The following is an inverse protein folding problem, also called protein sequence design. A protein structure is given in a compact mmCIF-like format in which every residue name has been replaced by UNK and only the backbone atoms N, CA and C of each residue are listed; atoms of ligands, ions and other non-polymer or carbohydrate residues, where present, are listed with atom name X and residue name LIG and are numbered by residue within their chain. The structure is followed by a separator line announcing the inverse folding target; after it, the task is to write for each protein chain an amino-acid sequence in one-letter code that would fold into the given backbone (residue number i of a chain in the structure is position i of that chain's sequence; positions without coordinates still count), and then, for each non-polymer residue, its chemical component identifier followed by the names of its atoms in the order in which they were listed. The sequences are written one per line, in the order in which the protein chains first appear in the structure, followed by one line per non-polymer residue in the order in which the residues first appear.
data_IF_533136796634
#
_entry.id   IF_533136796634
#
_cell.length_a   1.000
_cell.length_b   1.000
_cell.length_c   1.000
_cell.angle_alpha   90.00
_cell.angle_beta   90.00
_cell.angle_gamma   90.00
#
_symmetry.space_group_name_H-M   'P 1'
#
loop_
_entity.id
_entity.type
_entity.pdbx_description
1 polymer ?
#
# COMPACT_ATOMS: atom_id res chain seq x y z
N UNK A 1 33.52 -13.73 0.78
CA UNK A 1 32.44 -13.79 2.06
C UNK A 1 31.56 -12.86 1.11
N UNK A 2 30.68 -14.17 0.98
CA UNK A 2 29.27 -14.33 -0.28
C UNK A 2 28.31 -13.55 -0.01
N UNK A 3 27.93 -11.99 0.19
CA UNK A 3 26.61 -11.62 0.49
C UNK A 3 25.75 -12.01 -0.21
N UNK A 4 24.47 -13.34 -0.10
CA UNK A 4 23.65 -13.60 -0.72
C UNK A 4 22.52 -12.45 -0.40
N UNK A 5 22.52 -11.52 -1.58
CA UNK A 5 20.91 -10.72 -1.27
C UNK A 5 20.05 -11.55 -2.14
N UNK A 6 19.35 -12.44 -0.90
CA UNK A 6 18.45 -13.07 -1.76
C UNK A 6 17.36 -11.69 -1.91
N UNK A 7 16.99 -11.77 -3.43
CA UNK A 7 16.29 -10.33 -3.84
C UNK A 7 15.44 -11.42 -3.52
N UNK A 8 14.47 -11.18 -2.38
CA UNK A 8 12.99 -11.14 -2.52
C UNK A 8 12.16 -10.25 -3.45
N UNK A 9 12.00 -10.63 -4.72
CA UNK A 9 11.08 -9.97 -5.64
C UNK A 9 9.81 -10.03 -5.03
N UNK A 10 8.77 -9.35 -4.79
CA UNK A 10 7.56 -9.50 -4.92
C UNK A 10 6.94 -9.69 -6.43
N UNK A 11 6.10 -10.22 -6.82
CA UNK A 11 5.15 -10.25 -7.98
C UNK A 11 4.96 -8.67 -8.24
N UNK A 12 4.70 -8.53 -9.02
CA UNK A 12 4.01 -7.21 -9.66
C UNK A 12 2.96 -6.53 -9.27
N UNK A 13 1.92 -7.67 -9.29
CA UNK A 13 0.73 -7.78 -8.77
C UNK A 13 0.46 -8.04 -7.67
N UNK A 14 1.04 -8.76 -6.83
CA UNK A 14 0.90 -8.69 -5.45
C UNK A 14 1.52 -6.93 -4.83
N UNK A 15 2.19 -6.70 -5.90
CA UNK A 15 2.66 -4.84 -5.08
C UNK A 15 1.91 -3.55 -5.39
N UNK A 16 1.16 -4.31 -6.67
CA UNK A 16 0.20 -3.34 -6.73
C UNK A 16 -1.43 -3.67 -6.10
N UNK A 17 -1.56 -4.77 -5.50
CA UNK A 17 -2.99 -4.96 -4.91
C UNK A 17 -2.43 -4.42 -3.52
N UNK A 18 -1.04 -4.08 -3.20
CA UNK A 18 -0.52 -3.45 -1.75
C UNK A 18 -0.76 -1.98 -1.86
N UNK A 19 -0.37 -1.78 -2.90
CA UNK A 19 -0.56 0.08 -3.57
C UNK A 19 -1.78 0.61 -2.75
N UNK A 20 -2.82 -0.66 -3.83
CA UNK A 20 -4.25 0.26 -3.76
C UNK A 20 -4.69 -0.13 -2.29
N UNK A 21 -4.58 -1.23 -1.99
CA UNK A 21 -4.65 -0.96 -0.26
C UNK A 21 -4.50 -0.01 0.86
N UNK A 22 -3.15 0.58 0.70
CA UNK A 22 -2.57 1.62 0.95
C UNK A 22 -3.39 2.59 0.69
N UNK A 23 -3.42 2.93 -0.55
CA UNK A 23 -4.41 4.30 -1.57
C UNK A 23 -6.09 4.46 -0.92
N UNK A 24 -7.01 3.13 -0.39
CA UNK A 24 -8.14 3.49 -0.41
C UNK A 24 -7.85 3.31 1.08
N UNK A 25 -7.03 3.01 2.36
CA UNK A 25 -6.74 2.52 3.60
C UNK A 25 -6.72 4.71 4.30
N UNK A 26 -5.97 5.40 3.47
CA UNK A 26 -5.62 6.59 3.37
C UNK A 26 -6.63 7.31 3.16
N UNK A 27 -7.37 7.17 1.96
CA UNK A 27 -9.00 8.29 2.03
C UNK A 27 -9.63 7.90 2.96
N UNK A 28 -9.87 6.60 3.33
CA UNK A 28 -10.75 6.54 4.51
C UNK A 28 -10.22 6.97 5.63
N UNK A 29 -9.07 7.13 5.90
CA UNK A 29 -8.40 7.92 7.43
C UNK A 29 -8.35 9.43 7.16
N UNK A 30 -8.35 9.74 5.81
CA UNK A 30 -8.57 11.28 5.97
C UNK A 30 -10.36 11.74 5.53
N UNK A 31 -11.68 11.14 5.27
CA UNK A 31 -12.99 11.96 5.29
C UNK A 31 -13.48 10.50 5.14
N UNK A 32 -14.14 10.40 6.35
CA UNK A 32 -15.86 9.39 6.49
C UNK A 32 -16.79 9.40 5.98
N UNK A 33 -17.24 10.78 5.37
CA UNK A 33 -18.90 11.02 5.24
C UNK A 33 -19.20 10.86 3.53
N UNK A 34 -18.79 11.02 3.13
CA UNK A 34 -19.33 9.94 1.35
C UNK A 34 -18.54 8.75 0.95
N UNK A 35 -18.96 8.36 0.22
CA UNK A 35 -18.31 7.35 -0.10
C UNK A 35 -17.23 6.31 0.67
N UNK A 36 -17.16 6.42 1.85
CA UNK A 36 -16.69 5.13 2.79
C UNK A 36 -16.90 4.24 3.17
N UNK A 37 -18.32 3.74 2.66
CA UNK A 37 -18.79 2.52 2.44
C UNK A 37 -18.11 1.60 1.64
N UNK A 38 -18.39 2.28 0.15
CA UNK A 38 -17.78 2.16 -1.21
C UNK A 38 -16.14 1.54 -0.63
N UNK A 39 -15.54 2.47 0.27
CA UNK A 39 -13.96 2.32 0.57
C UNK A 39 -13.64 1.25 1.57
N UNK A 40 -14.38 0.99 2.42
CA UNK A 40 -14.32 0.14 3.12
C UNK A 40 -14.83 -1.78 2.75
N UNK A 41 -15.76 -2.00 1.44
CA UNK A 41 -15.87 -2.45 0.59
C UNK A 41 -14.63 -2.91 0.04
N UNK A 42 -14.09 -2.07 -0.47
CA UNK A 42 -12.85 -1.72 -1.38
C UNK A 42 -11.34 -2.91 -0.70
N UNK A 43 -10.95 -2.05 0.98
CA UNK A 43 -10.17 -2.39 1.06
C UNK A 43 -10.35 -3.94 2.03
N UNK A 44 -11.65 -4.33 2.22
CA UNK A 44 -12.22 -5.66 2.56
C UNK A 44 -11.64 -6.96 1.21
N UNK A 45 -12.26 -6.31 0.23
CA UNK A 45 -12.06 -7.37 -0.81
C UNK A 45 -10.47 -7.09 -1.56
N UNK A 46 -9.26 -5.88 -1.48
CA UNK A 46 -8.01 -5.84 -1.63
C UNK A 46 -7.77 -6.58 -0.16
N UNK A 47 -7.84 -6.74 1.10
CA UNK A 47 -7.30 -7.61 1.70
C UNK A 47 -7.42 -8.98 1.89
N UNK A 48 -8.56 -9.86 1.07
CA UNK A 48 -8.73 -11.23 0.64
C UNK A 48 -7.60 -11.23 -0.52
N UNK A 49 -7.46 -10.22 -1.06
CA UNK A 49 -6.83 -10.51 -2.70
C UNK A 49 -5.56 -10.69 -2.03
N UNK A 50 -4.80 -9.74 -0.94
CA UNK A 50 -3.57 -10.00 -0.72
C UNK A 50 -3.44 -11.56 0.07
N UNK A 51 -4.44 -11.76 0.65
CA UNK A 51 -4.42 -12.79 1.60
C UNK A 51 -4.65 -14.39 0.89
N UNK A 52 -5.26 -14.47 0.18
CA UNK A 52 -5.47 -15.53 -1.17
C UNK A 52 -4.18 -15.76 -2.27
N UNK A 53 -3.22 -14.55 -2.09
CA UNK A 53 -2.69 -14.34 -3.43
C UNK A 53 -1.22 -16.08 -3.43
N UNK A 54 -1.49 -16.34 -4.98
CA UNK A 54 -0.90 -17.75 -4.70
C UNK A 54 1.07 -17.52 -4.22
N UNK A 55 1.84 -16.14 -4.32
CA UNK A 55 2.69 -16.07 -3.79
C UNK A 55 2.73 -16.41 -1.97
N UNK A 56 1.95 -16.58 -1.10
CA UNK A 56 1.64 -16.83 0.37
C UNK A 56 1.42 -18.41 0.37
N UNK A 57 1.37 -19.20 -1.02
CA UNK A 57 1.03 -20.33 -0.54
C UNK A 57 2.25 -21.24 -0.82
N UNK A 58 3.30 -20.70 -1.40
CA UNK A 58 4.86 -20.94 -1.79
C UNK A 58 5.51 -20.80 -0.26
N UNK A 59 5.68 -19.34 -0.10
CA UNK A 59 6.59 -19.29 0.92
C UNK A 59 6.08 -18.58 2.39
N UNK A 60 4.28 -19.06 2.85
CA UNK A 60 4.35 -18.88 3.52
C UNK A 60 3.35 -17.71 3.81
N UNK A 61 2.18 -17.58 4.71
CA UNK A 61 1.90 -15.98 5.29
C UNK A 61 2.89 -15.75 6.15
N UNK A 62 3.62 -14.28 6.67
CA UNK A 62 4.19 -14.07 7.69
C UNK A 62 3.93 -12.76 7.96
N UNK A 63 3.91 -11.92 9.10
CA UNK A 63 4.10 -10.52 9.45
C UNK A 63 5.29 -9.87 8.99
N UNK A 64 6.54 -10.50 8.73
CA UNK A 64 8.04 -10.02 8.34
C UNK A 64 8.00 -10.09 6.55
N UNK A 65 6.66 -11.14 5.99
CA UNK A 65 6.37 -10.90 4.88
C UNK A 65 5.97 -9.60 4.17
N UNK A 66 4.52 -9.64 5.21
CA UNK A 66 3.89 -8.14 4.95
C UNK A 66 4.28 -6.95 4.98
N UNK A 67 5.31 -6.89 5.78
CA UNK A 67 5.83 -5.51 6.55
C UNK A 67 6.99 -5.23 4.93
N UNK A 68 7.79 -6.58 4.54
CA UNK A 68 8.43 -6.41 3.56
C UNK A 68 7.58 -6.14 1.98
N UNK A 69 6.42 -6.79 1.91
CA UNK A 69 5.60 -6.18 0.85
C UNK A 69 5.11 -4.79 1.09
N UNK A 70 4.77 -3.90 2.07
CA UNK A 70 4.93 -2.78 2.34
C UNK A 70 5.87 -1.61 1.83
N UNK A 71 7.23 -2.44 2.72
CA UNK A 71 8.33 -1.53 2.41
C UNK A 71 8.34 -1.60 0.68
N UNK A 72 8.34 -2.31 -0.29
CA UNK A 72 8.36 -2.75 -1.44
C UNK A 72 7.54 -1.62 -2.27
N UNK A 73 6.35 -1.78 -1.65
CA UNK A 73 5.14 -1.12 -2.35
C UNK A 73 5.66 0.26 -2.49
N UNK A 74 5.87 0.91 -1.17
CA UNK A 74 6.69 2.46 -1.15
C UNK A 74 7.81 2.91 -2.15
N UNK A 75 8.53 1.68 -1.91
CA UNK A 75 10.28 1.96 -3.21
C UNK A 75 10.16 1.99 -4.44
N UNK A 76 8.56 2.21 -4.63
CA UNK A 76 8.74 2.30 -6.54
C UNK A 76 8.37 3.75 -6.86
N UNK A 77 8.09 3.97 -8.57
CA UNK A 77 8.04 5.17 -8.93
C UNK A 77 6.70 5.67 -8.58
N UNK A 78 5.85 4.68 -8.30
CA UNK A 78 4.34 4.76 -7.82
C UNK A 78 4.24 4.43 -6.31
N UNK A 79 5.24 4.72 -5.94
CA UNK A 79 5.59 4.54 -4.03
C UNK A 79 4.83 5.59 -3.32
N UNK A 80 3.62 5.46 -3.29
CA UNK A 80 2.71 6.34 -2.72
C UNK A 80 2.77 7.75 -2.92
N UNK A 81 2.66 8.15 -4.22
CA UNK A 81 2.33 9.62 -4.75
C UNK A 81 0.15 9.61 -4.76
N UNK A 82 -0.40 9.77 -4.71
CA UNK A 82 -0.43 11.47 -4.13
C UNK A 82 -1.95 11.41 -2.65
N UNK A 83 -1.64 12.39 -1.56
CA UNK A 83 -3.14 12.25 -0.98
C UNK A 83 -3.55 13.61 -1.07
N UNK A 84 -4.30 13.69 -2.52
CA UNK A 84 -4.56 15.39 -3.45
C UNK A 84 -6.16 15.76 -2.50
N UNK A 85 -5.76 15.95 -1.09
CA UNK A 85 -7.24 16.74 -0.46
C UNK A 85 -7.99 17.41 -1.45
N UNK A 86 -9.26 17.27 -1.98
CA UNK A 86 -9.88 18.60 -2.46
C UNK A 86 -10.78 19.30 -1.03
N UNK A 87 -9.92 20.55 -0.40
CA UNK A 87 -10.36 20.91 0.55
C UNK A 87 -10.94 22.57 0.28
N UNK A 88 -12.41 23.15 0.50
CA UNK A 88 -12.90 24.03 -0.45
C UNK A 88 -12.68 24.67 -1.34
N UNK A 89 -12.69 23.95 -2.08
CA UNK A 89 -12.11 23.99 -3.59
C UNK A 89 -10.66 24.13 -4.10
N UNK A 90 -9.95 23.90 -3.14
CA UNK A 90 -8.06 23.99 -3.09
C UNK A 90 -7.66 22.77 -3.16
N UNK A 91 -6.93 22.43 -4.29
CA UNK A 91 -6.02 20.91 -4.06
C UNK A 91 -4.86 21.13 -3.55
N UNK A 92 -5.03 20.33 -2.43
CA UNK A 92 -3.87 20.07 -1.39
C UNK A 92 -3.48 18.73 -1.74
N UNK A 93 -1.91 18.55 -2.35
CA UNK A 93 -1.00 17.22 -2.25
C UNK A 93 -0.96 17.31 -0.79
N UNK A 94 -1.22 16.31 0.10
CA UNK A 94 -0.62 16.07 1.01
C UNK A 94 0.53 15.10 0.80
N UNK A 95 1.88 15.54 0.74
CA UNK A 95 3.19 14.75 0.56
C UNK A 95 3.70 13.61 2.55
N UNK A 96 3.27 12.73 2.21
CA UNK A 96 4.00 11.73 3.15
C UNK A 96 5.08 12.75 3.97
N UNK A 97 4.84 12.64 5.39
CA UNK A 97 5.54 12.92 6.00
C UNK A 97 6.81 12.75 6.61
N UNK A 98 7.01 11.67 6.44
CA UNK A 98 8.12 10.86 6.17
C UNK A 98 9.58 11.28 5.60
N UNK A 99 9.69 12.42 5.12
CA UNK A 99 10.84 13.13 5.14
C UNK A 99 10.99 14.44 5.83
N UNK A 100 11.44 14.19 6.96
CA UNK A 100 12.37 15.08 7.93
C UNK A 100 13.46 15.15 7.38
N UNK A 101 13.91 16.34 6.80
CA UNK A 101 15.46 16.77 6.11
C UNK A 101 16.87 16.62 7.53
N UNK A 102 17.54 16.03 7.39
CA UNK A 102 18.76 16.02 8.20
C UNK A 102 19.27 17.02 7.46
#
# INVERSE_FOLDING_TARGET
MNKWVMSFRFPDDLISLKRQQIRAYNQLALRPTVGAAELRRELIRLSCLISSHPYWAQRGWSTAGQVELFRAAERGPEGVRELSVRWNGEEFVVTDPGLRSS
#
